data_IF_628503593885
#
_entry.id   IF_628503593885
#
_cell.length_a   1.000
_cell.length_b   1.000
_cell.length_c   1.000
_cell.angle_alpha   90.00
_cell.angle_beta   90.00
_cell.angle_gamma   90.00
#
_symmetry.space_group_name_H-M   'P 1'
#
loop_
_entity.id
_entity.type
_entity.pdbx_description
1 polymer ?
#
# COMPACT_ATOMS: atom_id res chain seq x y z
N UNK A 1 5.83 -21.18 -17.96
CA UNK A 1 7.01 -21.02 -17.55
C UNK A 1 7.91 -22.16 -17.85
N UNK A 2 7.34 -23.49 -17.86
CA UNK A 2 7.96 -24.62 -18.45
C UNK A 2 8.63 -24.94 -20.07
N UNK A 3 8.04 -23.84 -20.95
CA UNK A 3 7.55 -24.12 -22.22
C UNK A 3 8.67 -23.12 -22.67
N UNK A 4 9.57 -21.90 -22.14
CA UNK A 4 10.32 -21.09 -22.30
C UNK A 4 11.62 -21.23 -21.72
N UNK A 5 11.76 -22.19 -21.09
CA UNK A 5 12.80 -22.90 -21.09
C UNK A 5 13.56 -23.88 -21.86
N UNK A 6 12.61 -24.77 -22.74
CA UNK A 6 13.10 -25.41 -23.97
C UNK A 6 13.78 -24.28 -25.06
N UNK A 7 13.55 -23.48 -25.32
CA UNK A 7 13.85 -22.24 -26.56
C UNK A 7 15.30 -22.06 -25.67
N UNK A 8 16.64 -22.60 -26.77
CA UNK A 8 18.18 -22.22 -25.83
C UNK A 8 18.16 -20.63 -26.05
N UNK A 9 17.04 -19.85 -25.50
CA UNK A 9 18.10 -18.10 -24.92
C UNK A 9 18.36 -18.34 -23.54
N UNK A 10 19.88 -18.29 -23.53
CA UNK A 10 20.42 -18.72 -22.24
C UNK A 10 19.69 -17.84 -21.18
N UNK A 11 18.75 -18.69 -20.24
CA UNK A 11 18.48 -17.85 -19.17
C UNK A 11 18.76 -17.46 -18.36
N UNK A 12 18.64 -16.77 -17.49
CA UNK A 12 18.47 -16.40 -16.09
C UNK A 12 18.34 -17.27 -15.54
N UNK A 13 17.83 -18.29 -15.27
CA UNK A 13 17.33 -19.23 -14.80
C UNK A 13 17.70 -20.92 -14.24
N UNK A 14 18.70 -20.97 -13.46
CA UNK A 14 19.49 -22.41 -12.88
C UNK A 14 18.10 -23.40 -12.71
N UNK A 15 18.39 -24.56 -12.94
CA UNK A 15 17.27 -25.41 -12.55
C UNK A 15 18.69 -26.02 -11.81
N UNK A 16 18.58 -26.39 -10.46
CA UNK A 16 19.41 -27.21 -9.39
C UNK A 16 19.07 -29.22 -9.86
N UNK A 17 20.30 -29.71 -9.77
CA UNK A 17 19.67 -30.94 -9.25
C UNK A 17 18.86 -31.68 -8.90
N UNK A 18 18.11 -31.10 -7.58
CA UNK A 18 16.81 -31.46 -6.79
C UNK A 18 15.37 -30.62 -7.30
N UNK A 19 15.87 -29.82 -8.97
CA UNK A 19 14.81 -29.92 -9.72
C UNK A 19 14.20 -27.88 -9.22
N UNK A 20 14.91 -27.61 -7.86
CA UNK A 20 14.20 -26.06 -7.74
C UNK A 20 15.04 -25.05 -8.64
N UNK A 21 13.89 -24.14 -9.51
CA UNK A 21 14.53 -23.32 -9.76
C UNK A 21 14.91 -21.98 -9.63
N UNK A 22 16.22 -21.90 -10.11
CA UNK A 22 16.90 -20.25 -9.49
C UNK A 22 17.04 -19.16 -10.35
N UNK A 23 17.08 -17.77 -9.60
CA UNK A 23 17.36 -17.07 -10.57
C UNK A 23 18.04 -16.01 -10.13
N UNK A 24 19.44 -15.54 -10.65
CA UNK A 24 20.38 -15.25 -9.70
C UNK A 24 20.74 -15.88 -8.42
N UNK A 25 20.37 -15.08 -7.21
CA UNK A 25 21.04 -15.85 -5.83
C UNK A 25 19.44 -16.39 -5.48
N UNK A 26 18.32 -16.28 -6.42
CA UNK A 26 17.14 -16.22 -5.58
C UNK A 26 16.46 -18.11 -5.69
N UNK A 27 15.49 -18.24 -5.02
CA UNK A 27 14.51 -19.54 -5.47
C UNK A 27 13.35 -18.88 -6.04
N UNK A 28 12.98 -19.49 -7.37
CA UNK A 28 12.17 -19.39 -8.33
C UNK A 28 11.05 -20.18 -7.68
N UNK A 29 9.92 -19.92 -7.24
CA UNK A 29 8.71 -20.53 -7.10
C UNK A 29 7.47 -21.05 -7.78
N UNK A 30 7.44 -21.97 -8.11
CA UNK A 30 6.36 -22.37 -9.03
C UNK A 30 5.29 -22.18 -8.49
N UNK A 31 4.37 -22.21 -9.34
CA UNK A 31 2.70 -22.06 -8.92
C UNK A 31 2.32 -23.58 -8.81
N UNK A 32 2.73 -24.15 -7.87
CA UNK A 32 2.11 -25.65 -7.69
C UNK A 32 2.11 -25.93 -6.41
N UNK A 33 1.27 -26.80 -6.07
CA UNK A 33 0.96 -27.68 -4.79
C UNK A 33 1.18 -26.43 -3.24
N UNK A 34 0.96 -24.96 -3.75
CA UNK A 34 0.19 -24.20 -2.84
C UNK A 34 1.52 -23.30 -1.80
N UNK A 35 2.86 -24.04 -3.04
CA UNK A 35 4.11 -23.49 -2.09
C UNK A 35 4.41 -22.09 -1.80
N UNK A 36 3.63 -20.63 -2.93
CA UNK A 36 3.31 -19.43 -2.76
C UNK A 36 2.61 -19.17 -1.53
N UNK A 37 1.28 -19.68 -1.25
CA UNK A 37 0.57 -19.73 0.47
C UNK A 37 1.46 -19.81 1.25
N UNK A 38 1.85 -21.02 1.39
CA UNK A 38 2.63 -21.63 2.40
C UNK A 38 3.47 -20.45 3.12
N UNK A 39 4.63 -20.39 1.90
CA UNK A 39 5.66 -19.30 1.97
C UNK A 39 4.85 -17.80 2.36
N UNK A 40 3.86 -17.07 1.58
CA UNK A 40 3.21 -16.38 2.55
C UNK A 40 2.43 -16.21 3.60
N UNK A 41 1.93 -17.56 4.15
CA UNK A 41 1.45 -17.63 5.37
C UNK A 41 2.79 -18.14 6.60
N UNK A 42 3.31 -18.25 6.79
CA UNK A 42 4.66 -18.24 7.34
C UNK A 42 4.81 -17.55 7.60
N UNK A 43 5.28 -16.10 6.77
CA UNK A 43 5.99 -15.01 6.69
C UNK A 43 5.06 -14.25 7.69
N UNK A 44 3.96 -14.13 7.26
CA UNK A 44 2.62 -13.63 8.04
C UNK A 44 2.64 -14.05 9.33
N UNK A 45 2.43 -15.24 9.66
CA UNK A 45 1.47 -15.67 10.72
C UNK A 45 2.77 -15.88 11.73
N UNK A 46 4.10 -16.07 11.35
CA UNK A 46 5.29 -15.95 12.41
C UNK A 46 5.23 -15.42 13.71
N UNK A 47 5.11 -15.56 14.93
CA UNK A 47 4.87 -15.22 16.44
C UNK A 47 5.63 -13.61 16.01
N UNK A 48 6.69 -14.16 15.62
CA UNK A 48 7.40 -12.76 16.01
C UNK A 48 7.85 -12.15 14.88
N UNK A 49 6.67 -12.24 13.78
CA UNK A 49 7.22 -11.32 12.25
C UNK A 49 5.40 -10.41 12.60
N UNK A 50 4.85 -10.21 13.99
CA UNK A 50 3.82 -8.98 14.09
C UNK A 50 3.46 -8.58 12.91
N UNK A 51 2.39 -9.77 12.43
CA UNK A 51 1.50 -9.40 10.74
C UNK A 51 1.57 -8.24 10.08
N UNK A 52 3.24 -8.81 9.11
CA UNK A 52 3.84 -7.38 8.67
C UNK A 52 2.90 -6.81 7.34
N UNK A 53 2.66 -5.75 7.05
CA UNK A 53 2.13 -5.31 6.07
C UNK A 53 2.56 -5.51 4.90
N UNK A 54 2.12 -5.29 3.69
CA UNK A 54 2.63 -5.40 2.58
C UNK A 54 4.24 -5.26 1.67
N UNK A 55 4.22 -3.91 2.69
CA UNK A 55 5.93 -3.55 1.87
C UNK A 55 6.96 -4.25 2.84
N UNK A 56 6.89 -4.53 3.85
CA UNK A 56 7.23 -4.69 4.63
C UNK A 56 7.56 -6.83 4.76
N UNK A 57 6.26 -7.31 4.45
CA UNK A 57 6.40 -8.15 3.91
C UNK A 57 7.14 -8.68 2.75
N UNK A 58 7.07 -8.32 1.29
CA UNK A 58 7.83 -8.08 0.28
C UNK A 58 8.90 -7.86 0.90
N UNK A 59 9.77 -7.12 1.24
CA UNK A 59 11.31 -6.62 1.08
C UNK A 59 11.61 -7.77 2.16
N UNK A 60 11.09 -8.68 3.46
CA UNK A 60 11.81 -9.80 3.76
C UNK A 60 11.76 -10.98 3.08
N UNK A 61 10.90 -11.28 1.61
CA UNK A 61 10.81 -12.39 0.66
C UNK A 61 11.55 -12.18 -0.08
N UNK A 62 11.73 -10.80 -0.78
CA UNK A 62 12.39 -10.80 -1.67
C UNK A 62 13.90 -11.00 -1.66
N UNK A 63 14.84 -11.44 -1.31
CA UNK A 63 16.15 -11.77 -0.63
C UNK A 63 15.81 -13.39 -1.01
N UNK A 64 14.72 -13.61 -0.89
CA UNK A 64 15.49 -14.93 -0.93
C UNK A 64 14.59 -15.48 -2.36
N UNK A 65 13.31 -15.76 -2.67
CA UNK A 65 12.30 -15.95 -3.21
C UNK A 65 11.91 -15.50 -4.48
N UNK A 66 11.51 -15.52 -5.54
CA UNK A 66 11.05 -14.94 -7.04
C UNK A 66 9.86 -15.44 -7.48
N UNK A 67 8.84 -14.81 -7.98
CA UNK A 67 7.93 -15.19 -8.75
C UNK A 67 7.17 -14.32 -9.48
N UNK A 68 6.39 -14.27 -10.72
CA UNK A 68 6.30 -13.51 -11.74
C UNK A 68 4.88 -12.25 -10.60
N UNK A 69 4.05 -12.43 -10.00
CA UNK A 69 3.51 -11.88 -9.42
C UNK A 69 3.52 -11.63 -7.57
N UNK A 70 4.78 -11.65 -7.45
CA UNK A 70 5.25 -11.68 -5.88
C UNK A 70 4.52 -10.38 -4.86
N UNK A 71 4.90 -9.73 -5.96
CA UNK A 71 3.96 -8.19 -4.92
C UNK A 71 2.55 -7.75 -4.95
N UNK A 72 1.61 -8.61 -6.09
CA UNK A 72 0.21 -8.93 -6.19
C UNK A 72 -0.45 -9.58 -5.00
N UNK A 73 0.48 -10.96 -4.83
CA UNK A 73 0.04 -11.88 -4.88
C UNK A 73 0.48 -11.24 -2.93
N UNK A 74 1.53 -10.80 -2.36
CA UNK A 74 1.68 -10.28 -1.17
C UNK A 74 0.63 -9.54 -0.82
N UNK A 75 0.30 -8.08 -1.47
CA UNK A 75 -0.94 -7.44 -1.41
C UNK A 75 -2.01 -8.09 -1.09
N UNK A 76 -2.27 -8.91 -1.90
CA UNK A 76 -3.63 -9.73 -1.79
C UNK A 76 -3.79 -10.42 -0.59
N UNK A 77 -2.94 -10.89 -0.27
CA UNK A 77 -2.72 -12.13 0.98
C UNK A 77 -2.85 -10.91 2.95
N UNK A 78 -2.23 -10.03 2.42
CA UNK A 78 -2.09 -8.82 3.66
C UNK A 78 -3.62 -7.95 3.92
N UNK A 79 -3.96 -8.37 2.54
CA UNK A 79 -5.89 -7.34 2.52
C UNK A 79 -6.68 -8.65 2.63
N UNK A 80 -6.13 -9.52 3.11
CA UNK A 80 -7.14 -10.50 3.89
C UNK A 80 -7.24 -10.55 4.99
N UNK A 81 -6.00 -10.51 5.55
CA UNK A 81 -5.81 -10.48 7.27
C UNK A 81 -6.61 -9.20 8.14
N UNK A 82 -7.37 -9.90 8.68
CA UNK A 82 -8.82 -9.00 9.90
C UNK A 82 -7.54 -8.25 10.63
N UNK A 83 -6.80 -9.33 11.36
CA UNK A 83 -5.58 -8.36 12.04
C UNK A 83 -4.97 -6.46 11.33
N UNK A 84 -4.47 -7.37 10.28
CA UNK A 84 -4.22 -6.14 9.19
C UNK A 84 -4.90 -4.99 9.17
N UNK A 85 -5.98 -5.21 8.69
CA UNK A 85 -7.27 -4.15 8.64
C UNK A 85 -7.65 -3.58 9.70
N UNK A 86 -7.48 -3.82 10.85
CA UNK A 86 -7.58 -3.13 12.16
C UNK A 86 -6.64 -2.38 12.51
N UNK A 87 -5.38 -2.73 12.63
CA UNK A 87 -4.54 -1.83 12.61
C UNK A 87 -4.27 -0.87 11.77
N UNK A 88 -4.42 -1.39 10.63
CA UNK A 88 -4.16 -0.17 9.16
C UNK A 88 -5.45 0.89 9.46
N UNK A 89 -6.71 0.90 9.91
CA UNK A 89 -7.91 1.48 10.10
C UNK A 89 -7.46 2.65 11.45
N UNK A 90 -6.87 2.06 12.09
CA UNK A 90 -6.51 3.07 13.25
C UNK A 90 -5.84 3.87 13.10
N UNK A 91 -4.43 3.59 12.23
CA UNK A 91 -3.20 4.30 11.91
C UNK A 91 -3.82 5.57 10.77
N UNK A 92 -4.85 5.53 9.87
CA UNK A 92 -5.40 6.28 8.87
C UNK A 92 -5.16 7.69 9.88
N UNK A 93 -5.03 8.43 9.15
CA UNK A 93 -5.50 9.64 9.52
C UNK A 93 -7.22 10.07 9.59
N UNK A 94 -8.40 10.40 10.44
CA UNK A 94 -8.96 10.88 9.68
C UNK A 94 -9.27 12.18 8.43
N UNK A 95 -10.27 11.62 7.33
CA UNK A 95 -10.11 12.59 6.66
C UNK A 95 -11.40 13.34 6.39
N UNK A 96 -10.75 14.65 7.73
CA UNK A 96 -11.24 15.47 7.69
C UNK A 96 -12.31 15.54 9.38
N UNK A 97 -12.99 16.73 9.79
CA UNK A 97 -14.23 16.29 11.28
C UNK A 97 -15.25 15.99 10.31
N UNK A 98 -15.80 14.69 11.20
CA UNK A 98 -16.96 14.53 11.43
C UNK A 98 -18.41 15.36 10.99
N UNK A 99 -19.26 15.27 9.95
CA UNK A 99 -19.74 16.09 9.73
C UNK A 99 -21.09 16.42 10.94
N UNK A 100 -20.82 17.85 11.17
CA UNK A 100 -21.83 18.48 12.54
C UNK A 100 -23.34 18.47 11.62
N UNK A 101 -24.13 18.11 12.29
CA UNK A 101 -25.32 18.19 12.23
C UNK A 101 -25.91 19.56 10.97
N UNK A 102 -24.95 20.72 10.98
CA UNK A 102 -25.07 22.04 10.32
C UNK A 102 -24.20 22.02 9.03
N UNK A 103 -24.02 20.66 8.71
CA UNK A 103 -22.87 20.09 7.62
C UNK A 103 -21.41 20.86 7.38
N UNK A 104 -20.92 21.27 8.45
CA UNK A 104 -19.68 21.97 8.60
C UNK A 104 -18.82 20.43 8.85
N UNK A 105 -17.54 20.59 7.68
CA UNK A 105 -16.24 19.41 7.83
C UNK A 105 -15.22 19.71 8.24
N UNK A 106 -14.98 21.07 8.27
CA UNK A 106 -13.49 21.45 8.95
C UNK A 106 -13.93 23.13 10.01
N UNK A 107 -12.74 23.24 10.52
CA UNK A 107 -13.18 24.17 11.53
C UNK A 107 -11.14 25.02 11.08
N UNK A 108 -11.61 26.27 10.31
CA UNK A 108 -10.97 27.54 10.43
C UNK A 108 -10.18 27.99 11.43
N UNK A 109 -9.02 28.13 12.06
CA UNK A 109 -8.33 28.70 13.28
C UNK A 109 -7.51 29.80 13.30
N UNK A 110 -8.11 30.68 13.41
CA UNK A 110 -7.29 32.54 13.43
C UNK A 110 -6.54 31.91 14.52
N UNK A 111 -5.25 32.04 15.06
CA UNK A 111 -4.29 32.14 16.03
C UNK A 111 -3.85 33.58 16.38
N UNK A 112 -4.09 34.56 17.04
CA UNK A 112 -3.64 35.74 17.50
C UNK A 112 -2.79 35.75 18.82
N UNK A 113 -1.38 35.95 18.41
CA UNK A 113 -0.40 35.61 18.43
C UNK A 113 -0.04 37.15 20.02
N UNK A 114 -0.80 38.24 19.77
CA UNK A 114 -0.71 39.13 20.86
C UNK A 114 -1.81 39.00 21.97
N UNK A 115 -2.78 38.90 21.82
CA UNK A 115 -3.49 38.25 22.54
C UNK A 115 -3.60 37.03 23.38
N UNK A 116 -2.90 36.16 22.76
CA UNK A 116 -2.71 34.34 22.67
C UNK A 116 -4.17 33.81 22.78
N UNK A 117 -5.19 34.53 21.69
CA UNK A 117 -6.35 33.59 21.86
C UNK A 117 -6.39 32.90 20.34
N UNK A 118 -7.43 31.86 20.27
CA UNK A 118 -7.53 31.56 19.24
C UNK A 118 -9.08 31.46 18.96
N UNK A 119 -9.58 31.63 17.15
CA UNK A 119 -10.51 31.87 16.92
C UNK A 119 -11.17 30.74 16.71
N UNK A 120 -12.40 30.07 16.16
CA UNK A 120 -12.46 28.44 15.67
C UNK A 120 -13.99 29.12 14.52
N UNK A 121 -13.73 29.01 13.61
CA UNK A 121 -14.85 29.21 12.82
C UNK A 121 -15.07 27.94 12.04
N UNK A 122 -16.73 27.49 11.91
CA UNK A 122 -16.70 25.91 11.55
C UNK A 122 -17.23 26.44 10.13
N UNK A 123 -16.76 25.44 8.81
CA UNK A 123 -16.70 25.81 7.63
C UNK A 123 -16.96 24.64 7.09
N UNK A 124 -17.78 24.58 6.07
CA UNK A 124 -17.97 23.68 4.36
C UNK A 124 -16.81 23.29 3.45
N UNK A 125 -16.06 22.38 3.28
CA UNK A 125 -15.23 22.37 1.92
C UNK A 125 -15.98 22.22 0.88
N UNK A 126 -17.58 22.19 0.50
CA UNK A 126 -18.21 22.28 -0.80
C UNK A 126 -18.42 23.31 -0.78
N UNK A 127 -18.06 24.79 -0.08
CA UNK A 127 -18.64 25.95 -0.38
C UNK A 127 -17.43 27.12 -1.37
N UNK A 128 -16.54 25.71 -0.98
CA UNK A 128 -15.40 27.01 -2.49
C UNK A 128 -15.42 26.10 -3.62
N UNK A 129 -15.94 25.23 -4.07
CA UNK A 129 -16.03 24.87 -5.27
C UNK A 129 -16.90 25.63 -6.66
N UNK A 130 -17.79 26.76 -5.55
CA UNK A 130 -18.79 27.29 -6.65
C UNK A 130 -18.23 28.73 -6.75
N UNK A 131 -17.48 28.92 -6.27
CA UNK A 131 -16.86 30.71 -6.51
C UNK A 131 -15.62 30.53 -7.63
N UNK A 132 -15.35 29.39 -8.14
CA UNK A 132 -14.41 29.43 -9.37
C UNK A 132 -14.94 30.14 -10.54
N UNK A 133 -15.49 31.12 -10.42
CA UNK A 133 -15.73 32.01 -11.73
C UNK A 133 -14.14 32.70 -12.12
N UNK A 134 -13.61 31.91 -13.50
CA UNK A 134 -12.41 32.67 -14.65
C UNK A 134 -12.08 34.48 -13.75
N UNK A 135 -11.34 34.23 -13.09
CA UNK A 135 -10.21 35.59 -13.28
C UNK A 135 -9.40 35.03 -12.16
N UNK A 136 -7.64 34.49 -12.35
CA UNK A 136 -6.72 34.60 -11.63
C UNK A 136 -5.48 33.51 -12.08
N UNK A 137 -4.76 33.42 -12.81
CA UNK A 137 -3.69 32.53 -12.44
C UNK A 137 -2.45 32.29 -11.72
N UNK A 138 -2.54 30.61 -10.71
CA UNK A 138 -1.26 30.66 -10.41
C UNK A 138 -2.03 29.49 -9.49
N UNK A 139 -0.98 28.80 -9.10
CA UNK A 139 -1.03 27.90 -7.91
C UNK A 139 -1.15 26.65 -8.21
N UNK A 140 -0.66 25.21 -8.98
CA UNK A 140 -0.39 24.12 -8.50
C UNK A 140 -1.55 23.18 -8.90
N UNK A 141 -1.78 22.50 -10.06
CA UNK A 141 -2.02 20.97 -10.43
C UNK A 141 -1.44 20.23 -9.25
N UNK A 142 -2.33 19.83 -8.00
CA UNK A 142 -2.11 18.02 -7.28
C UNK A 142 -2.87 17.11 -8.20
N UNK A 143 -3.14 16.95 -9.04
CA UNK A 143 -3.57 16.10 -10.16
C UNK A 143 -2.01 15.10 -10.34
N UNK A 144 -1.62 14.25 -9.43
CA UNK A 144 -0.83 12.56 -9.84
C UNK A 144 -0.56 11.90 -8.98
N UNK A 145 -1.34 11.59 -7.42
CA UNK A 145 -1.28 10.58 -6.92
C UNK A 145 -2.45 9.77 -6.17
N UNK A 146 -3.15 8.78 -7.32
CA UNK A 146 -4.15 8.06 -6.96
C UNK A 146 -4.03 7.19 -7.83
N UNK A 147 -3.34 5.96 -8.28
CA UNK A 147 -3.58 5.40 -9.23
C UNK A 147 -2.42 4.06 -8.20
N UNK A 148 -3.34 2.66 -7.71
CA UNK A 148 -3.00 1.21 -7.91
C UNK A 148 -2.09 1.02 -6.34
#
# INVERSE_FOLDING_TARGET
>A
MRERLKQGKKSKFLVRADGVIVIGERVGVPDVDGLRKMILQKSHNAPYAVHPGTTKMYHNLKPYYWWQTMKKDVAEFVAKCMTCQQIKAVHQAPTGLPRTLSKHDVVWVIVDRLTKSAHFFPIRLDTWTVRKNNSDPGVYDEGLYNGV
#
